data_IF_381596249096
#
_entry.id   IF_381596249096
#
_cell.length_a   1.000
_cell.length_b   1.000
_cell.length_c   1.000
_cell.angle_alpha   90.00
_cell.angle_beta   90.00
_cell.angle_gamma   90.00
#
_symmetry.space_group_name_H-M   'P 1'
#
loop_
_entity.id
_entity.type
_entity.pdbx_description
1 polymer ?
#
# COMPACT_ATOMS: atom_id res chain seq x y z
N UNK A 1 -19.04 8.66 -8.99
CA UNK A 1 -18.46 7.86 -8.23
C UNK A 1 -16.91 8.45 -8.38
N UNK A 2 -16.02 9.02 -8.05
CA UNK A 2 -14.84 8.95 -7.78
C UNK A 2 -14.00 7.64 -7.85
N UNK A 3 -13.48 6.95 -8.27
CA UNK A 3 -12.96 5.82 -7.97
C UNK A 3 -11.25 6.32 -6.96
N UNK A 4 -11.66 6.32 -5.53
CA UNK A 4 -10.37 6.55 -5.43
C UNK A 4 -9.12 5.42 -5.51
N UNK A 5 -8.33 6.50 -6.14
CA UNK A 5 -6.81 5.44 -6.76
C UNK A 5 -6.60 5.22 -5.21
N UNK A 6 -6.07 3.61 -5.08
CA UNK A 6 -5.32 3.24 -3.67
C UNK A 6 -3.80 3.34 -4.19
N UNK A 7 -2.76 3.32 -2.93
CA UNK A 7 -2.10 3.43 -3.01
C UNK A 7 -0.98 2.60 -3.93
N UNK A 8 -1.86 1.27 -3.97
CA UNK A 8 -1.18 -0.03 -4.84
C UNK A 8 -1.41 0.33 -5.92
N UNK A 9 -2.48 1.24 -6.71
CA UNK A 9 -2.82 1.06 -8.00
C UNK A 9 -1.22 2.60 -8.50
N UNK A 10 -0.99 3.00 -7.46
CA UNK A 10 -0.13 4.79 -7.56
C UNK A 10 0.43 3.84 -7.25
N UNK A 11 1.67 2.82 -6.74
CA UNK A 11 2.83 2.33 -7.11
C UNK A 11 3.03 1.64 -8.72
N UNK A 12 2.08 0.46 -8.69
CA UNK A 12 1.85 0.04 -9.99
C UNK A 12 2.29 1.29 -11.06
N UNK A 13 1.46 2.40 -11.16
CA UNK A 13 2.01 3.80 -12.26
C UNK A 13 3.74 3.70 -12.36
N UNK A 14 3.65 4.18 -10.80
CA UNK A 14 5.17 4.24 -10.82
C UNK A 14 6.05 3.42 -11.63
N UNK A 15 5.60 2.24 -10.56
CA UNK A 15 6.27 1.09 -11.10
C UNK A 15 6.61 0.94 -12.91
N UNK A 16 5.11 1.16 -13.27
CA UNK A 16 5.70 1.16 -14.68
C UNK A 16 6.27 2.62 -15.55
N UNK A 17 5.80 3.31 -15.19
CA UNK A 17 6.52 4.75 -15.93
C UNK A 17 7.98 4.76 -15.30
N UNK A 18 8.30 4.02 -14.62
CA UNK A 18 10.33 3.54 -14.24
C UNK A 18 10.57 2.93 -15.10
N UNK A 19 10.06 1.89 -15.10
CA UNK A 19 10.43 0.86 -16.68
C UNK A 19 10.49 1.07 -17.93
N UNK A 20 9.53 2.03 -18.09
CA UNK A 20 9.21 2.63 -19.26
C UNK A 20 10.46 3.72 -19.48
N UNK A 21 10.75 4.10 -18.69
CA UNK A 21 12.02 5.28 -18.50
C UNK A 21 13.45 4.75 -18.90
N UNK A 22 13.27 3.94 -18.15
CA UNK A 22 14.85 3.01 -18.01
C UNK A 22 14.97 2.18 -19.62
N UNK A 23 13.73 1.90 -20.35
CA UNK A 23 13.92 1.50 -21.42
C UNK A 23 13.70 2.35 -22.45
N UNK A 24 13.12 3.54 -22.62
CA UNK A 24 13.36 4.66 -23.05
C UNK A 24 14.90 5.51 -23.05
N UNK A 25 15.49 5.60 -22.10
CA UNK A 25 16.57 6.13 -21.65
C UNK A 25 17.59 5.70 -21.69
N UNK A 26 17.78 4.70 -20.46
CA UNK A 26 19.05 3.97 -19.74
C UNK A 26 19.20 4.78 -18.71
N UNK A 27 18.33 5.57 -18.40
CA UNK A 27 18.08 6.22 -17.18
C UNK A 27 16.88 6.70 -16.45
N UNK A 28 16.79 6.58 -15.17
CA UNK A 28 15.57 6.77 -14.40
C UNK A 28 15.81 6.69 -12.74
N UNK A 29 15.10 7.51 -12.42
CA UNK A 29 14.96 7.59 -10.70
C UNK A 29 13.60 6.90 -10.40
N UNK A 30 14.27 5.95 -9.18
CA UNK A 30 13.42 5.07 -8.82
C UNK A 30 13.02 5.72 -7.29
N UNK A 31 13.35 7.16 -6.83
CA UNK A 31 12.84 7.40 -5.81
C UNK A 31 11.01 7.26 -5.66
N UNK A 32 10.64 7.84 -6.98
CA UNK A 32 8.77 7.71 -6.63
C UNK A 32 8.55 6.19 -6.41
N UNK A 33 9.00 5.41 -7.20
CA UNK A 33 9.00 4.07 -6.69
C UNK A 33 9.28 3.56 -5.37
N UNK A 34 9.87 3.89 -4.61
CA UNK A 34 10.11 4.02 -3.44
C UNK A 34 9.37 4.93 -2.10
N UNK A 35 9.07 6.09 -3.07
CA UNK A 35 8.07 6.68 -1.89
C UNK A 35 6.34 6.32 -2.08
N UNK A 36 6.04 5.42 -3.32
CA UNK A 36 4.69 5.06 -3.19
C UNK A 36 4.54 3.63 -2.49
N UNK A 37 6.21 2.79 -2.31
CA UNK A 37 6.10 1.77 -1.76
C UNK A 37 6.01 2.00 -0.32
N UNK A 38 6.37 2.94 0.34
CA UNK A 38 6.50 3.49 1.47
C UNK A 38 4.99 3.81 2.31
N UNK A 39 4.19 4.58 1.25
CA UNK A 39 2.65 5.05 1.54
C UNK A 39 2.33 3.73 1.36
N UNK A 40 1.92 2.25 0.76
CA UNK A 40 1.80 1.38 0.50
C UNK A 40 1.84 0.51 1.80
N UNK A 41 3.45 0.15 2.19
CA UNK A 41 3.24 -0.54 3.42
C UNK A 41 2.37 0.37 4.42
N UNK A 42 2.62 1.67 5.10
CA UNK A 42 1.90 2.10 5.90
C UNK A 42 0.39 1.75 6.08
N UNK A 43 0.03 1.87 4.64
CA UNK A 43 -1.82 1.03 4.57
C UNK A 43 -2.02 -0.13 5.43
N UNK A 44 -0.98 -0.82 4.75
CA UNK A 44 -0.79 -2.62 5.13
C UNK A 44 -0.76 -2.54 6.92
N UNK A 45 -0.07 -1.62 7.41
CA UNK A 45 0.45 -1.57 8.63
C UNK A 45 -1.01 -1.07 9.39
N UNK A 46 -1.85 0.28 8.99
CA UNK A 46 -2.89 0.56 9.57
C UNK A 46 -4.01 -0.36 9.26
N UNK A 47 -4.15 -1.29 8.03
CA UNK A 47 -5.23 -2.36 8.03
C UNK A 47 -5.01 -3.32 8.79
N UNK A 48 -3.71 -3.75 8.77
CA UNK A 48 -3.22 -4.98 10.12
C UNK A 48 -3.61 -5.12 11.53
N UNK A 49 -3.08 -3.38 12.00
CA UNK A 49 -3.52 -3.04 13.15
C UNK A 49 -4.91 -2.72 13.38
N UNK A 50 -6.18 -2.27 12.57
CA UNK A 50 -7.52 -2.39 12.64
C UNK A 50 -8.02 -3.79 12.40
N UNK A 51 -7.41 -4.70 11.95
CA UNK A 51 -7.94 -6.21 12.11
C UNK A 51 -7.46 -6.93 13.57
N UNK A 52 -6.79 -6.85 13.97
CA UNK A 52 -5.78 -7.36 15.06
C UNK A 52 -6.90 -6.47 16.43
N UNK A 53 -7.21 -5.66 16.28
CA UNK A 53 -8.07 -4.38 17.04
C UNK A 53 -9.21 -5.56 17.29
N UNK A 54 -10.14 -5.93 16.44
CA UNK A 54 -11.36 -6.24 15.98
C UNK A 54 -11.23 -7.98 16.29
N UNK A 55 -10.32 -8.62 16.29
CA UNK A 55 -10.08 -9.88 16.73
C UNK A 55 -10.09 -9.58 17.95
N UNK A 56 -8.97 -8.85 18.43
CA UNK A 56 -8.62 -9.16 20.10
C UNK A 56 -10.48 -8.38 20.80
N UNK A 57 -11.03 -7.65 20.44
CA UNK A 57 -12.85 -7.34 20.89
C UNK A 57 -13.39 -8.35 20.48
N UNK A 58 -13.45 -9.42 19.60
CA UNK A 58 -14.58 -10.26 19.68
C UNK A 58 -14.01 -11.45 20.37
N UNK A 59 -12.01 -12.01 20.39
CA UNK A 59 -11.82 -13.27 21.66
C UNK A 59 -12.11 -12.72 23.30
N UNK A 60 -12.36 -11.22 23.08
CA UNK A 60 -12.43 -10.73 24.46
C UNK A 60 -14.51 -10.93 24.64
N UNK A 61 -14.89 -11.16 23.57
CA UNK A 61 -16.56 -11.04 23.44
C UNK A 61 -16.68 -12.72 23.95
N UNK A 62 -16.35 -13.56 23.06
CA UNK A 62 -16.75 -14.65 23.35
C UNK A 62 -16.19 -15.17 24.93
N UNK A 63 -14.88 -14.78 25.69
CA UNK A 63 -14.66 -15.01 26.57
C UNK A 63 -15.59 -14.71 27.50
N UNK A 64 -16.17 -13.75 27.57
CA UNK A 64 -17.16 -13.36 28.81
C UNK A 64 -18.54 -14.01 28.42
N UNK A 65 -18.97 -14.78 27.30
CA UNK A 65 -20.40 -15.45 27.40
C UNK A 65 -20.24 -16.81 27.86
#
# INVERSE_FOLDING_TARGET
>A
MSSSSSALDDLEREMKAYLENVEATGDADVGPVLFYSTILQMEIQDLSQRAQQKCIVLEEALRNV
#
